data_IF_832255727473
#
_entry.id   IF_832255727473
#
_cell.length_a   1.000
_cell.length_b   1.000
_cell.length_c   1.000
_cell.angle_alpha   90.00
_cell.angle_beta   90.00
_cell.angle_gamma   90.00
#
_symmetry.space_group_name_H-M   'P 1'
#
loop_
_entity.id
_entity.type
_entity.pdbx_description
1 polymer ?
#
# COMPACT_ATOMS: atom_id res chain seq x y z
N UNK A 1 7.64 -111.29 -54.22
CA UNK A 1 6.57 -111.63 -52.52
C UNK A 1 8.30 -111.91 -51.17
N UNK A 2 8.99 -112.98 -51.92
CA UNK A 2 10.09 -112.95 -50.13
C UNK A 2 11.12 -111.56 -50.07
N UNK A 3 11.53 -111.19 -51.17
CA UNK A 3 12.29 -109.94 -51.51
C UNK A 3 11.75 -108.95 -50.94
N UNK A 4 10.72 -108.84 -50.80
CA UNK A 4 10.30 -107.46 -50.33
C UNK A 4 10.13 -107.22 -48.98
N UNK A 5 10.05 -109.06 -48.18
CA UNK A 5 9.62 -109.22 -46.68
C UNK A 5 11.42 -108.94 -46.48
N UNK A 6 12.05 -109.49 -46.87
CA UNK A 6 13.39 -109.56 -46.80
C UNK A 6 14.20 -107.96 -46.66
N UNK A 7 13.81 -107.20 -47.52
CA UNK A 7 14.06 -106.00 -47.58
C UNK A 7 13.76 -104.98 -46.27
N UNK A 8 12.14 -105.31 -45.98
CA UNK A 8 11.64 -104.71 -44.68
C UNK A 8 12.17 -104.93 -43.11
N UNK A 9 12.53 -106.54 -43.40
CA UNK A 9 13.20 -106.73 -42.07
C UNK A 9 14.92 -106.00 -41.84
N UNK A 10 15.67 -105.73 -43.06
CA UNK A 10 16.71 -105.27 -42.77
C UNK A 10 16.24 -103.71 -42.39
N UNK A 11 15.54 -102.96 -43.28
CA UNK A 11 15.36 -101.94 -42.74
C UNK A 11 14.69 -101.65 -41.08
N UNK A 12 14.10 -102.79 -40.95
CA UNK A 12 13.96 -102.40 -39.19
C UNK A 12 14.88 -102.84 -38.61
N UNK A 13 15.94 -103.92 -38.73
CA UNK A 13 16.77 -104.12 -37.82
C UNK A 13 17.93 -102.78 -38.10
N UNK A 14 18.13 -102.52 -39.41
CA UNK A 14 19.00 -100.57 -39.21
C UNK A 14 18.68 -99.66 -38.17
N UNK A 15 16.79 -99.57 -38.22
CA UNK A 15 15.71 -98.88 -37.62
C UNK A 15 16.23 -99.13 -35.91
N UNK A 16 15.96 -100.16 -35.68
CA UNK A 16 16.51 -100.62 -33.96
C UNK A 16 17.86 -100.80 -33.72
N UNK A 17 18.83 -100.83 -34.75
CA UNK A 17 20.03 -100.12 -34.25
C UNK A 17 20.57 -98.72 -33.98
N UNK A 18 19.60 -98.11 -34.88
CA UNK A 18 19.93 -96.30 -34.86
C UNK A 18 19.45 -96.04 -33.66
N UNK A 19 18.07 -96.59 -33.05
CA UNK A 19 17.40 -96.30 -31.81
C UNK A 19 18.18 -97.00 -30.62
N UNK A 20 18.80 -97.69 -30.46
CA UNK A 20 19.77 -98.44 -29.35
C UNK A 20 20.93 -97.31 -29.36
N UNK A 21 21.82 -96.81 -30.62
CA UNK A 21 22.63 -95.88 -30.55
C UNK A 21 22.55 -94.33 -29.89
N UNK A 22 21.21 -94.14 -30.67
CA UNK A 22 20.28 -92.58 -29.63
C UNK A 22 19.68 -93.19 -28.64
N UNK A 23 19.36 -93.83 -28.32
CA UNK A 23 19.33 -94.26 -26.71
C UNK A 23 20.32 -94.61 -25.52
N UNK A 24 21.75 -94.76 -26.53
CA UNK A 24 22.67 -94.74 -25.48
C UNK A 24 23.33 -93.67 -25.96
N UNK A 25 23.38 -93.16 -26.83
CA UNK A 25 23.66 -91.45 -26.75
C UNK A 25 23.21 -90.34 -25.53
N UNK A 26 22.22 -90.58 -25.63
CA UNK A 26 21.51 -90.08 -24.35
C UNK A 26 21.37 -90.16 -23.11
N UNK A 27 21.47 -91.20 -22.57
CA UNK A 27 22.23 -91.80 -21.49
C UNK A 27 23.34 -91.01 -21.36
N UNK A 28 24.25 -91.31 -22.20
CA UNK A 28 25.52 -90.78 -21.72
C UNK A 28 25.54 -89.21 -21.74
N UNK A 29 24.26 -88.45 -22.31
CA UNK A 29 24.84 -87.09 -22.33
C UNK A 29 23.63 -87.07 -20.69
N UNK A 30 23.06 -87.85 -20.56
CA UNK A 30 22.25 -87.44 -19.42
C UNK A 30 23.26 -87.81 -17.44
N UNK A 31 24.14 -88.26 -18.01
CA UNK A 31 25.21 -88.79 -16.86
C UNK A 31 26.39 -87.51 -17.00
N UNK A 32 26.79 -86.62 -18.17
CA UNK A 32 27.27 -85.55 -18.17
C UNK A 32 26.29 -84.53 -17.51
N UNK A 33 25.43 -84.27 -18.01
CA UNK A 33 24.58 -83.03 -17.30
C UNK A 33 24.45 -83.66 -15.63
N UNK A 34 24.21 -84.79 -15.61
CA UNK A 34 24.07 -85.15 -13.89
C UNK A 34 25.73 -84.82 -13.42
N UNK A 35 26.83 -84.72 -13.80
CA UNK A 35 28.09 -84.57 -13.58
C UNK A 35 28.66 -83.07 -13.34
N UNK A 36 27.67 -82.17 -14.12
CA UNK A 36 28.19 -81.11 -14.58
C UNK A 36 26.89 -80.19 -13.64
N UNK A 37 25.79 -81.10 -13.18
CA UNK A 37 24.92 -80.18 -12.12
C UNK A 37 25.59 -80.22 -10.51
N UNK A 38 26.17 -81.34 -10.27
CA UNK A 38 26.92 -81.96 -9.53
C UNK A 38 28.00 -81.16 -8.84
N UNK A 39 28.58 -80.52 -10.18
CA UNK A 39 29.91 -79.52 -10.01
C UNK A 39 29.08 -77.96 -10.22
N UNK A 40 28.53 -77.46 -10.20
CA UNK A 40 27.60 -76.69 -10.05
C UNK A 40 27.39 -76.35 -8.39
N UNK A 41 26.67 -77.54 -8.21
CA UNK A 41 25.52 -77.62 -6.94
C UNK A 41 27.01 -77.28 -5.78
N UNK A 42 28.36 -78.09 -6.22
CA UNK A 42 29.23 -77.05 -5.09
C UNK A 42 29.56 -75.91 -5.18
N UNK A 43 29.74 -75.44 -6.50
CA UNK A 43 29.91 -73.91 -6.84
C UNK A 43 29.66 -73.26 -5.72
N UNK A 44 27.90 -73.11 -5.55
CA UNK A 44 27.21 -73.13 -4.86
C UNK A 44 27.51 -72.42 -3.55
N UNK A 45 27.52 -73.76 -3.35
CA UNK A 45 27.80 -74.37 -1.70
C UNK A 45 29.20 -73.48 -1.66
N UNK A 46 30.10 -73.57 -2.45
CA UNK A 46 31.49 -72.66 -1.84
C UNK A 46 31.39 -70.89 -2.35
N UNK A 47 30.53 -70.50 -2.76
CA UNK A 47 29.98 -68.85 -3.24
C UNK A 47 29.31 -68.92 -1.80
N UNK A 48 28.61 -69.47 -1.28
CA UNK A 48 27.55 -69.45 -0.14
C UNK A 48 28.40 -68.82 1.33
N UNK A 49 29.73 -70.33 1.55
CA UNK A 49 30.39 -70.29 2.60
C UNK A 49 31.38 -68.97 2.38
N UNK A 50 31.62 -68.67 1.10
CA UNK A 50 32.20 -67.49 0.86
C UNK A 50 31.38 -65.92 1.27
N UNK A 51 30.29 -65.97 0.65
CA UNK A 51 29.08 -64.77 1.39
C UNK A 51 28.83 -65.08 2.84
N UNK A 52 29.03 -65.95 3.20
CA UNK A 52 28.82 -65.96 4.80
C UNK A 52 30.00 -65.76 5.89
N UNK A 53 31.32 -66.14 5.17
CA UNK A 53 32.39 -65.84 5.65
C UNK A 53 32.63 -64.09 5.79
N UNK A 54 32.48 -63.15 4.55
CA UNK A 54 32.36 -62.15 4.40
C UNK A 54 31.20 -61.53 5.58
N UNK A 55 30.40 -61.96 5.46
CA UNK A 55 29.12 -61.31 6.25
C UNK A 55 29.44 -61.59 7.64
N UNK A 56 30.25 -62.49 8.30
CA UNK A 56 30.57 -62.60 9.55
C UNK A 56 31.59 -61.72 9.99
N UNK A 57 32.28 -60.91 8.70
CA UNK A 57 33.68 -59.81 9.46
C UNK A 57 32.53 -58.02 9.58
N UNK A 58 31.25 -57.95 8.97
CA UNK A 58 30.72 -56.56 9.14
C UNK A 58 29.55 -56.56 10.51
N UNK A 59 30.05 -55.45 10.98
CA UNK A 59 28.57 -56.17 12.33
C UNK A 59 27.55 -55.55 11.76
N UNK A 60 26.50 -55.60 12.50
CA UNK A 60 25.16 -55.24 12.25
C UNK A 60 24.85 -53.75 12.04
N UNK A 61 25.54 -52.90 12.70
CA UNK A 61 25.75 -51.84 12.25
C UNK A 61 26.14 -50.68 10.97
N UNK A 62 27.48 -51.84 10.88
CA UNK A 62 27.99 -51.69 9.31
C UNK A 62 26.84 -51.62 8.22
N UNK A 63 26.33 -52.94 8.41
CA UNK A 63 25.22 -53.69 7.14
C UNK A 63 24.10 -52.38 7.32
N UNK A 64 24.00 -52.05 8.15
CA UNK A 64 23.04 -51.10 7.91
C UNK A 64 23.39 -49.85 7.56
N UNK A 65 24.30 -48.94 8.15
CA UNK A 65 25.24 -47.97 7.75
C UNK A 65 25.48 -48.12 5.52
N UNK A 66 25.92 -49.41 5.48
CA UNK A 66 25.32 -49.76 3.95
C UNK A 66 24.72 -49.28 2.89
N UNK A 67 23.46 -50.20 3.92
CA UNK A 67 22.51 -49.99 2.84
C UNK A 67 21.92 -49.30 3.07
N UNK A 68 21.74 -47.89 4.26
CA UNK A 68 21.76 -46.55 4.11
C UNK A 68 21.98 -45.62 2.80
N UNK A 69 23.07 -45.73 2.79
CA UNK A 69 24.38 -45.08 1.78
C UNK A 69 23.78 -45.89 0.55
N UNK A 70 23.85 -46.69 0.61
CA UNK A 70 23.90 -47.47 -0.75
C UNK A 70 22.06 -46.66 -1.44
N UNK A 71 21.09 -46.82 -0.42
CA UNK A 71 19.95 -46.35 -0.69
C UNK A 71 20.83 -44.72 -0.96
N UNK A 72 20.89 -43.78 -0.37
CA UNK A 72 20.98 -41.85 -0.62
C UNK A 72 21.89 -42.30 -2.29
N UNK A 73 22.52 -43.00 -2.30
CA UNK A 73 23.40 -42.64 -3.69
C UNK A 73 22.62 -43.44 -4.76
N UNK A 74 21.69 -44.60 -4.64
CA UNK A 74 20.56 -44.74 -5.67
C UNK A 74 19.93 -43.70 -5.89
N UNK A 75 19.12 -42.78 -4.75
CA UNK A 75 18.50 -42.14 -4.75
C UNK A 75 18.92 -40.72 -5.36
N UNK A 76 20.34 -40.30 -5.33
CA UNK A 76 21.07 -39.76 -5.97
C UNK A 76 21.36 -39.50 -7.78
N UNK A 77 21.50 -41.04 -8.13
CA UNK A 77 21.53 -41.16 -9.20
C UNK A 77 20.47 -41.30 -9.66
N UNK A 78 19.31 -41.92 -9.34
CA UNK A 78 18.17 -41.50 -10.19
C UNK A 78 17.84 -40.19 -10.15
N UNK A 79 17.92 -39.10 -9.55
CA UNK A 79 17.52 -37.97 -8.90
C UNK A 79 18.47 -36.86 -10.54
N UNK A 80 20.05 -37.26 -10.42
CA UNK A 80 20.52 -37.17 -11.61
C UNK A 80 20.38 -37.66 -12.78
N UNK A 81 19.82 -38.83 -12.89
CA UNK A 81 19.13 -39.48 -14.37
C UNK A 81 17.98 -38.76 -14.78
N UNK A 82 17.09 -38.05 -13.70
CA UNK A 82 16.17 -37.33 -14.03
C UNK A 82 15.83 -35.77 -14.75
N UNK A 83 17.24 -35.60 -14.09
CA UNK A 83 17.71 -34.22 -14.61
C UNK A 83 18.64 -34.19 -15.71
N UNK A 84 19.30 -34.89 -16.21
CA UNK A 84 19.56 -35.40 -17.59
C UNK A 84 18.77 -35.45 -18.50
N UNK A 85 17.46 -36.63 -18.07
CA UNK A 85 16.73 -36.72 -19.11
C UNK A 85 15.74 -35.02 -19.36
N UNK A 86 15.63 -34.69 -18.64
CA UNK A 86 15.20 -33.06 -18.75
C UNK A 86 16.41 -31.92 -19.54
N UNK A 87 17.28 -32.85 -19.64
CA UNK A 87 18.76 -31.55 -20.64
C UNK A 87 19.56 -31.00 -19.79
N UNK A 88 19.46 -31.45 -18.41
CA UNK A 88 20.14 -30.68 -17.00
C UNK A 88 21.44 -31.30 -17.30
N UNK A 89 22.67 -31.63 -17.69
CA UNK A 89 23.85 -32.63 -17.50
C UNK A 89 24.78 -31.99 -16.52
N UNK A 90 25.14 -33.23 -16.21
CA UNK A 90 26.27 -32.80 -14.67
C UNK A 90 27.32 -31.44 -14.25
N UNK A 91 27.73 -31.06 -15.57
CA UNK A 91 28.49 -30.13 -15.70
C UNK A 91 27.64 -28.94 -16.10
N UNK A 92 26.51 -28.76 -15.78
CA UNK A 92 25.28 -27.91 -16.12
C UNK A 92 24.55 -27.33 -14.65
N UNK A 93 25.07 -28.10 -13.76
CA UNK A 93 24.13 -28.16 -12.13
C UNK A 93 24.91 -26.87 -11.48
N UNK A 94 26.15 -26.45 -11.34
CA UNK A 94 27.10 -25.39 -10.82
C UNK A 94 26.57 -24.43 -11.37
N UNK A 95 26.44 -24.08 -12.64
CA UNK A 95 25.73 -22.64 -13.74
C UNK A 95 24.00 -22.47 -12.99
N UNK A 96 23.56 -23.63 -13.19
CA UNK A 96 22.04 -23.14 -12.76
C UNK A 96 22.08 -23.09 -11.46
N UNK A 97 22.84 -23.50 -10.45
CA UNK A 97 23.10 -22.66 -8.83
C UNK A 97 23.21 -21.28 -8.74
N UNK A 98 24.40 -21.43 -9.50
CA UNK A 98 24.91 -19.41 -9.97
C UNK A 98 23.78 -18.66 -10.27
N UNK A 99 22.74 -19.25 -11.66
CA UNK A 99 21.35 -18.75 -12.01
C UNK A 99 20.34 -18.39 -11.31
N UNK A 100 19.98 -19.51 -10.16
CA UNK A 100 19.22 -19.33 -9.10
C UNK A 100 19.31 -18.30 -8.25
N UNK A 101 20.83 -18.10 -7.98
CA UNK A 101 21.27 -17.18 -6.50
C UNK A 101 21.01 -15.91 -7.23
N UNK A 102 21.71 -15.89 -8.17
CA UNK A 102 21.46 -13.84 -8.79
C UNK A 102 19.90 -13.90 -8.61
N UNK A 103 18.96 -14.54 -9.19
CA UNK A 103 17.44 -14.80 -9.18
C UNK A 103 17.30 -14.32 -7.60
N UNK A 104 17.86 -15.19 -6.94
CA UNK A 104 17.31 -15.01 -5.88
C UNK A 104 17.53 -13.54 -4.91
N UNK A 105 18.61 -13.60 -4.74
CA UNK A 105 19.39 -11.46 -4.57
C UNK A 105 18.02 -10.72 -5.13
N UNK A 106 17.91 -10.84 -6.28
CA UNK A 106 16.76 -9.95 -6.87
C UNK A 106 15.49 -10.25 -6.57
N UNK A 107 15.56 -10.86 -5.47
CA UNK A 107 13.86 -10.89 -4.61
C UNK A 107 13.04 -11.60 -5.82
N UNK A 108 13.76 -12.45 -7.16
CA UNK A 108 12.83 -13.25 -7.61
C UNK A 108 12.81 -14.61 -6.76
N UNK A 109 11.15 -14.89 -5.97
CA UNK A 109 10.99 -16.34 -5.91
C UNK A 109 11.23 -17.61 -7.00
N UNK A 110 12.06 -17.87 -7.02
CA UNK A 110 12.37 -19.11 -8.04
C UNK A 110 11.41 -20.36 -7.57
N UNK A 111 11.12 -20.88 -6.73
CA UNK A 111 10.39 -22.21 -6.29
C UNK A 111 9.26 -22.05 -6.47
N UNK A 112 8.53 -20.78 -7.08
CA UNK A 112 6.89 -21.05 -7.86
C UNK A 112 7.59 -20.43 -9.15
N UNK A 113 7.07 -21.57 -10.18
CA UNK A 113 7.87 -21.61 -11.57
C UNK A 113 6.50 -20.46 -12.11
N UNK A 114 5.41 -20.77 -11.97
CA UNK A 114 4.92 -19.94 -12.56
C UNK A 114 4.65 -18.26 -11.89
N UNK A 115 4.60 -18.07 -10.64
CA UNK A 115 4.60 -16.65 -10.17
C UNK A 115 6.16 -16.26 -10.73
N UNK A 116 7.19 -16.72 -11.01
CA UNK A 116 8.64 -16.60 -11.90
C UNK A 116 8.27 -16.09 -13.04
N UNK A 117 7.34 -16.95 -13.94
CA UNK A 117 7.05 -16.61 -15.04
C UNK A 117 6.30 -15.36 -15.54
N UNK A 118 5.40 -15.21 -14.34
CA UNK A 118 4.66 -13.78 -14.86
C UNK A 118 5.52 -12.45 -14.82
N UNK A 119 6.41 -13.02 -13.03
CA UNK A 119 6.99 -11.47 -13.26
C UNK A 119 8.08 -10.97 -14.10
N UNK A 120 8.61 -12.24 -14.83
CA UNK A 120 9.43 -11.96 -15.85
C UNK A 120 8.96 -11.86 -17.23
N UNK A 121 7.67 -11.80 -17.09
CA UNK A 121 6.47 -11.38 -18.21
C UNK A 121 6.11 -9.99 -18.14
N UNK A 122 5.60 -9.69 -16.72
CA UNK A 122 5.59 -8.31 -16.51
C UNK A 122 7.23 -7.47 -16.80
N UNK A 123 8.12 -7.61 -16.01
CA UNK A 123 9.61 -6.82 -16.26
C UNK A 123 9.74 -6.66 -17.69
N UNK A 124 9.37 -7.71 -18.60
CA UNK A 124 9.60 -7.66 -20.46
C UNK A 124 8.62 -6.37 -20.71
N UNK A 125 7.06 -6.31 -20.24
CA UNK A 125 6.60 -5.67 -21.09
C UNK A 125 6.86 -3.99 -20.29
N UNK A 126 6.80 -3.94 -18.89
CA UNK A 126 7.51 -2.78 -18.62
C UNK A 126 8.82 -2.38 -19.12
N UNK A 127 9.89 -3.04 -19.53
CA UNK A 127 10.93 -2.74 -19.84
C UNK A 127 10.76 -2.46 -21.92
N UNK A 128 9.39 -2.62 -22.26
CA UNK A 128 9.40 -2.78 -23.76
C UNK A 128 8.17 -1.00 -23.63
N UNK A 129 7.78 -1.13 -22.30
CA UNK A 129 6.56 -0.17 -22.15
C UNK A 129 7.63 1.88 -21.89
N UNK A 130 8.75 1.41 -21.37
CA UNK A 130 9.37 2.43 -20.67
C UNK A 130 9.89 3.32 -21.89
N UNK A 131 10.31 3.24 -22.97
CA UNK A 131 10.93 4.36 -24.17
C UNK A 131 9.29 5.13 -24.00
N UNK A 132 8.29 4.44 -24.48
CA UNK A 132 7.20 5.60 -24.58
C UNK A 132 6.47 6.72 -23.46
N UNK A 133 6.79 6.09 -21.92
CA UNK A 133 7.04 6.42 -20.41
C UNK A 133 7.64 7.48 -20.35
N UNK A 134 9.15 7.34 -21.02
CA UNK A 134 10.45 8.51 -21.39
C UNK A 134 9.96 9.56 -22.06
N UNK A 135 9.59 9.56 -23.64
CA UNK A 135 8.72 9.93 -24.69
C UNK A 135 7.47 11.51 -23.93
N UNK A 136 6.84 10.31 -23.06
CA UNK A 136 5.80 11.36 -22.50
C UNK A 136 6.32 12.37 -21.08
N UNK A 137 6.79 11.74 -20.51
CA UNK A 137 7.66 12.57 -19.12
C UNK A 137 8.68 13.57 -20.17
N UNK A 138 8.91 13.68 -21.05
CA UNK A 138 9.98 14.94 -21.84
C UNK A 138 8.68 16.02 -22.24
N UNK A 139 7.89 15.03 -23.03
CA UNK A 139 6.49 16.22 -23.43
C UNK A 139 6.18 16.91 -22.31
N UNK A 140 5.50 16.34 -21.25
CA UNK A 140 4.97 16.84 -19.59
C UNK A 140 6.12 17.78 -19.71
N UNK A 141 7.36 17.54 -19.51
CA UNK A 141 8.40 18.49 -18.74
C UNK A 141 8.48 19.74 -20.04
N UNK A 142 8.46 19.61 -21.35
CA UNK A 142 8.38 20.91 -22.43
C UNK A 142 6.91 21.45 -22.32
N UNK A 143 5.81 20.84 -22.01
CA UNK A 143 4.47 21.45 -21.60
C UNK A 143 4.41 22.33 -20.40
N UNK A 144 5.21 22.09 -19.38
CA UNK A 144 5.16 22.72 -18.14
C UNK A 144 6.48 23.57 -18.09
N UNK A 145 7.59 23.61 -18.96
CA UNK A 145 8.50 24.41 -19.04
C UNK A 145 7.64 25.53 -19.41
N UNK A 146 6.86 25.94 -21.02
CA UNK A 146 6.27 26.64 -21.99
C UNK A 146 5.40 26.92 -20.61
N UNK A 147 4.33 26.33 -20.10
CA UNK A 147 3.15 26.98 -18.68
C UNK A 147 3.88 28.20 -18.20
N UNK A 148 5.00 27.65 -17.38
CA UNK A 148 5.79 28.26 -16.69
C UNK A 148 6.17 29.35 -17.35
N UNK A 149 6.86 29.96 -18.71
CA UNK A 149 7.21 30.72 -19.40
C UNK A 149 5.88 32.14 -19.80
N UNK A 150 5.06 31.20 -19.85
CA UNK A 150 3.38 32.09 -20.20
C UNK A 150 3.01 32.80 -18.91
N UNK A 151 3.25 31.87 -17.79
CA UNK A 151 2.57 32.58 -17.07
C UNK A 151 4.05 33.87 -16.14
N UNK A 152 4.73 33.63 -16.69
CA UNK A 152 6.23 34.78 -16.17
C UNK A 152 5.83 35.51 -16.86
N UNK A 153 5.06 35.34 -18.83
CA UNK A 153 5.24 36.74 -19.26
C UNK A 153 3.84 37.29 -19.04
N UNK A 154 2.79 37.07 -18.74
CA UNK A 154 1.67 37.03 -17.88
C UNK A 154 1.71 37.88 -16.86
N UNK A 155 2.35 38.03 -16.01
CA UNK A 155 2.56 38.36 -14.97
C UNK A 155 3.61 39.52 -15.57
N UNK A 156 5.05 39.98 -16.19
CA UNK A 156 5.11 41.16 -16.63
C UNK A 156 4.39 41.51 -17.39
N UNK A 157 3.44 41.12 -18.16
CA UNK A 157 2.27 41.76 -18.74
C UNK A 157 1.26 42.39 -17.81
N UNK A 158 1.04 41.37 -16.85
CA UNK A 158 0.39 42.65 -15.60
C UNK A 158 0.95 43.36 -14.88
N UNK A 159 2.35 43.58 -15.21
CA UNK A 159 3.17 44.18 -14.63
C UNK A 159 3.31 45.76 -15.14
N UNK A 160 2.81 45.62 -16.39
CA UNK A 160 3.07 47.13 -17.57
C UNK A 160 1.68 47.61 -17.59
N UNK A 161 0.47 46.98 -17.00
CA UNK A 161 -0.71 47.43 -17.21
C UNK A 161 -0.87 48.74 -16.03
N UNK A 162 -0.42 50.14 -16.40
CA UNK A 162 -0.49 51.00 -16.05
C UNK A 162 -1.30 51.44 -14.33
N UNK A 163 -0.56 51.41 -13.77
CA UNK A 163 -1.29 51.37 -12.03
C UNK A 163 -2.33 52.14 -12.25
N UNK A 164 -3.26 52.97 -13.11
CA UNK A 164 -4.28 53.89 -13.05
C UNK A 164 -5.86 52.84 -12.01
N UNK A 165 -5.64 53.12 -11.15
CA UNK A 165 -6.47 52.66 -9.93
C UNK A 165 -6.36 51.28 -9.79
N UNK A 166 -5.81 50.99 -8.62
CA UNK A 166 -5.80 49.30 -8.26
C UNK A 166 -7.15 48.54 -8.40
N UNK A 167 -7.45 47.32 -9.46
CA UNK A 167 -8.40 46.76 -8.93
C UNK A 167 -8.72 46.52 -7.33
N UNK A 168 -9.93 46.90 -6.46
CA UNK A 168 -10.41 46.58 -5.51
C UNK A 168 -9.40 45.54 -4.64
N UNK A 169 -8.38 44.94 -4.16
CA UNK A 169 -7.84 44.16 -3.26
C UNK A 169 -8.27 44.14 -2.40
N UNK A 170 -9.66 42.90 -2.34
CA UNK A 170 -10.36 42.72 -1.29
C UNK A 170 -9.70 42.20 0.23
N UNK A 171 -9.48 43.12 1.26
CA UNK A 171 -8.51 42.17 2.68
C UNK A 171 -9.01 41.10 2.84
N UNK A 172 -7.29 40.40 3.22
CA UNK A 172 -7.68 39.22 3.29
C UNK A 172 -8.65 38.58 4.19
N UNK A 173 -8.74 37.30 4.23
CA UNK A 173 -10.04 37.32 5.74
C UNK A 173 -9.60 36.42 6.30
N UNK A 174 -9.19 36.74 7.53
CA UNK A 174 -8.74 35.73 8.44
C UNK A 174 -9.38 34.25 9.31
N UNK A 175 -9.01 33.19 8.88
CA UNK A 175 -10.11 32.58 9.94
C UNK A 175 -9.29 31.53 10.76
N UNK A 176 -10.02 31.91 11.57
CA UNK A 176 -9.40 31.21 13.23
C UNK A 176 -10.39 29.41 13.34
N UNK A 177 -10.36 28.63 12.61
CA UNK A 177 -10.73 27.66 13.57
C UNK A 177 -10.83 26.67 14.35
N UNK A 178 -11.34 25.69 14.73
CA UNK A 178 -11.20 24.86 15.73
C UNK A 178 -9.82 23.67 15.63
N UNK A 179 -9.82 23.58 14.42
CA UNK A 179 -9.52 22.32 14.03
C UNK A 179 -7.63 22.84 14.17
N UNK A 180 -7.64 24.67 13.96
CA UNK A 180 -6.12 25.13 14.16
C UNK A 180 -5.72 25.33 16.02
N UNK A 181 -6.73 24.90 16.67
CA UNK A 181 -6.21 24.81 18.13
C UNK A 181 -6.90 26.03 18.61
N UNK A 182 -8.27 26.56 17.62
CA UNK A 182 -8.46 27.77 18.11
C UNK A 182 -10.25 27.22 19.16
N UNK A 183 -9.73 26.57 20.28
CA UNK A 183 -11.31 25.95 20.67
C UNK A 183 -11.43 27.02 21.47
N UNK A 184 -12.86 26.91 21.52
CA UNK A 184 -14.04 27.30 22.41
C UNK A 184 -14.54 25.98 23.59
N UNK A 185 -14.76 26.70 25.01
CA UNK A 185 -15.00 25.35 25.56
C UNK A 185 -16.70 24.79 25.16
N UNK A 186 -17.05 23.23 25.31
CA UNK A 186 -18.29 22.67 24.45
C UNK A 186 -19.21 23.59 24.72
N UNK A 187 -20.06 23.50 23.35
CA UNK A 187 -21.46 23.99 23.53
C UNK A 187 -21.72 25.71 24.31
N UNK A 188 -20.12 26.16 24.65
CA UNK A 188 -19.74 27.73 25.27
C UNK A 188 -19.05 28.77 23.92
N UNK A 189 -19.02 29.85 24.33
CA UNK A 189 -18.82 31.09 23.75
C UNK A 189 -17.45 31.26 24.65
N UNK A 190 -16.92 30.62 25.06
CA UNK A 190 -15.87 30.59 26.53
C UNK A 190 -14.69 30.56 25.87
N UNK A 191 -13.68 30.87 25.51
CA UNK A 191 -12.36 31.05 24.84
C UNK A 191 -11.37 29.82 25.98
N UNK A 192 -10.72 29.23 25.49
CA UNK A 192 -9.40 28.48 26.20
C UNK A 192 -8.80 29.38 26.30
N UNK A 193 -7.61 29.13 27.36
CA UNK A 193 -6.44 30.30 27.60
C UNK A 193 -5.35 29.90 26.42
N UNK A 194 -5.31 28.89 25.51
CA UNK A 194 -4.51 29.00 23.98
C UNK A 194 -5.11 30.03 23.15
N UNK A 195 -6.36 30.18 23.14
CA UNK A 195 -6.61 30.73 22.72
C UNK A 195 -6.95 32.02 22.59
N UNK A 196 -7.54 32.65 23.63
CA UNK A 196 -7.14 33.78 24.99
C UNK A 196 -5.67 34.78 24.36
N UNK A 197 -4.91 33.46 24.16
CA UNK A 197 -3.61 34.63 24.29
C UNK A 197 -3.05 34.57 23.14
N UNK A 198 -3.64 34.15 21.90
CA UNK A 198 -3.34 34.06 20.62
C UNK A 198 -3.94 35.56 20.11
N UNK A 199 -5.21 35.98 20.51
CA UNK A 199 -5.76 36.76 20.11
C UNK A 199 -5.72 38.20 21.19
N UNK A 200 -4.57 37.90 22.32
CA UNK A 200 -3.91 38.76 22.47
C UNK A 200 -2.65 39.28 22.09
N UNK A 201 -2.07 38.55 21.56
CA UNK A 201 -0.89 38.41 20.91
C UNK A 201 -0.58 38.65 19.41
N UNK A 202 -0.80 37.48 18.85
CA UNK A 202 -0.25 37.71 17.10
C UNK A 202 -1.26 38.47 16.15
N UNK A 203 -2.74 37.77 16.58
CA UNK A 203 -3.54 37.98 15.61
C UNK A 203 -4.15 39.54 15.78
N UNK A 204 -4.30 40.21 16.64
CA UNK A 204 -4.29 41.73 16.75
C UNK A 204 -3.36 42.69 15.69
N UNK A 205 -1.98 42.48 16.04
CA UNK A 205 -0.76 42.56 14.90
C UNK A 205 -1.08 42.32 13.27
N UNK A 206 -1.44 41.60 13.35
CA UNK A 206 -2.19 40.90 12.06
C UNK A 206 -3.69 41.83 11.50
N UNK A 207 -4.15 41.76 12.10
CA UNK A 207 -5.50 42.84 11.67
C UNK A 207 -4.92 44.47 11.41
N UNK A 208 -4.37 44.96 12.61
CA UNK A 208 -4.37 46.14 12.37
C UNK A 208 -3.36 46.19 10.60
N UNK A 209 -2.42 45.50 10.69
CA UNK A 209 -1.36 45.42 9.75
C UNK A 209 -2.34 46.00 7.97
N UNK A 210 -3.21 44.81 8.28
CA UNK A 210 -4.62 44.64 7.20
C UNK A 210 -5.04 45.99 6.89
N UNK A 211 -5.84 46.51 8.30
CA UNK A 211 -6.20 47.71 8.35
C UNK A 211 -5.65 48.85 7.99
N UNK A 212 -4.51 49.02 8.02
CA UNK A 212 -3.57 50.20 7.79
C UNK A 212 -3.23 49.50 5.89
N UNK A 213 -2.86 48.68 5.52
CA UNK A 213 -2.66 48.07 4.03
C UNK A 213 -4.10 48.14 3.22
N UNK A 214 -4.95 48.13 3.89
CA UNK A 214 -6.37 48.10 2.56
C UNK A 214 -7.51 49.59 2.98
N UNK A 215 -6.89 50.62 4.21
CA UNK A 215 -7.50 51.84 4.47
C UNK A 215 -8.73 51.42 5.17
N UNK A 216 -8.91 50.36 6.04
CA UNK A 216 -10.26 49.55 6.36
C UNK A 216 -10.66 49.84 7.95
N UNK A 217 -11.31 50.49 8.24
CA UNK A 217 -12.06 51.44 9.96
C UNK A 217 -13.48 50.62 10.55
N UNK A 218 -13.59 48.81 9.35
CA UNK A 218 -14.50 47.91 10.59
C UNK A 218 -13.64 46.69 10.25
N UNK A 219 -14.03 46.31 11.16
CA UNK A 219 -13.74 44.15 11.69
C UNK A 219 -14.88 43.99 11.49
N UNK A 220 -14.95 42.68 11.14
CA UNK A 220 -16.46 41.68 11.16
C UNK A 220 -16.29 40.33 11.67
N UNK A 221 -16.41 39.97 12.98
CA UNK A 221 -15.87 39.22 13.67
C UNK A 221 -17.08 37.70 13.65
N UNK A 222 -17.03 37.00 12.45
CA UNK A 222 -17.91 36.03 12.09
C UNK A 222 -18.12 34.70 13.13
N UNK A 223 -18.83 34.39 13.72
CA UNK A 223 -18.57 33.31 14.38
C UNK A 223 -19.91 31.92 13.28
N UNK A 224 -19.39 30.95 13.37
CA UNK A 224 -19.48 30.15 12.59
C UNK A 224 -19.80 28.81 13.35
N UNK A 225 -21.02 27.78 13.55
CA UNK A 225 -21.46 26.67 13.90
C UNK A 225 -21.34 25.40 13.09
N UNK A 226 -21.23 23.92 13.81
CA UNK A 226 -21.53 23.16 12.68
C UNK A 226 -23.00 22.89 12.66
N UNK A 227 -23.22 21.89 12.10
CA UNK A 227 -24.70 21.75 12.12
C UNK A 227 -25.15 20.42 13.26
N UNK A 228 -24.51 20.60 13.90
CA UNK A 228 -24.89 19.85 15.26
C UNK A 228 -26.51 20.85 16.14
N UNK A 229 -27.43 20.19 16.58
CA UNK A 229 -28.26 21.25 16.90
C UNK A 229 -27.77 21.14 18.53
N UNK A 230 -28.05 22.44 18.90
CA UNK A 230 -27.80 22.52 19.98
C UNK A 230 -28.78 23.29 20.55
N UNK A 231 -30.15 22.62 21.47
CA UNK A 231 -31.22 22.97 21.87
C UNK A 231 -31.14 23.08 23.37
N UNK A 232 -31.93 24.40 23.79
CA UNK A 232 -31.71 25.11 25.41
C UNK A 232 -33.12 25.26 25.65
N UNK A 233 -33.74 25.16 26.69
CA UNK A 233 -35.13 25.44 26.71
C UNK A 233 -35.24 26.97 27.27
N UNK A 234 -34.49 27.74 27.52
CA UNK A 234 -34.46 29.28 27.35
C UNK A 234 -33.26 30.03 26.95
N UNK A 235 -33.68 31.22 26.45
CA UNK A 235 -32.43 31.98 25.85
C UNK A 235 -32.60 33.15 26.52
N UNK A 236 -31.25 34.05 27.04
CA UNK A 236 -31.70 35.57 27.47
C UNK A 236 -30.54 36.08 26.03
N UNK A 237 -30.20 35.85 25.12
CA UNK A 237 -29.32 36.11 24.15
C UNK A 237 -30.09 37.82 24.02
N UNK A 238 -31.37 38.19 22.99
CA UNK A 238 -32.18 39.69 23.14
C UNK A 238 -31.18 40.98 24.59
N UNK A 239 -31.52 39.93 25.81
CA UNK A 239 -31.65 40.86 27.11
C UNK A 239 -30.12 41.05 27.41
N UNK A 240 -29.30 40.39 27.06
CA UNK A 240 -27.53 40.38 27.45
C UNK A 240 -26.68 40.69 26.57
N UNK A 241 -26.91 40.57 25.62
CA UNK A 241 -25.55 40.72 24.21
C UNK A 241 -25.16 42.01 24.39
N UNK A 242 -26.26 43.21 24.48
CA UNK A 242 -25.66 44.62 24.47
C UNK A 242 -25.17 44.65 25.58
N UNK A 243 -25.38 44.47 26.76
CA UNK A 243 -24.91 44.35 27.84
C UNK A 243 -23.31 43.54 27.86
N UNK A 244 -23.01 42.49 27.53
CA UNK A 244 -22.06 41.49 27.08
C UNK A 244 -21.19 42.38 26.44
N UNK A 245 -21.76 42.58 24.67
CA UNK A 245 -21.16 43.50 24.11
C UNK A 245 -19.94 44.66 24.40
N UNK A 246 -20.97 45.14 25.76
CA UNK A 246 -20.64 46.71 26.37
C UNK A 246 -19.38 46.51 27.36
N UNK A 247 -19.36 44.99 27.93
CA UNK A 247 -18.15 44.70 28.20
C UNK A 247 -19.00 45.00 30.19
N UNK A 248 -19.73 44.77 30.46
CA UNK A 248 -20.95 45.05 31.10
C UNK A 248 -20.94 43.89 32.31
N UNK A 249 -21.30 42.58 31.39
CA UNK A 249 -21.42 41.29 32.05
C UNK A 249 -20.16 40.57 30.81
N UNK A 250 -19.92 39.26 31.72
CA UNK A 250 -18.42 38.13 31.56
C UNK A 250 -19.65 37.60 30.50
N UNK A 251 -19.22 36.75 29.59
CA UNK A 251 -19.36 36.42 28.35
C UNK A 251 -20.11 34.80 28.52
N UNK A 252 -20.10 34.35 29.69
CA UNK A 252 -20.41 33.21 30.00
C UNK A 252 -21.89 33.13 30.68
N UNK A 253 -22.44 34.68 30.78
CA UNK A 253 -23.67 35.02 31.37
C UNK A 253 -24.74 34.48 30.10
N UNK A 254 -23.72 34.50 28.93
CA UNK A 254 -25.15 34.16 27.59
C UNK A 254 -25.34 32.68 27.61
N UNK A 255 -26.69 33.15 27.22
CA UNK A 255 -27.57 31.66 26.98
C UNK A 255 -28.07 31.48 25.91
N UNK A 256 -26.93 30.71 24.59
CA UNK A 256 -27.66 30.68 23.11
C UNK A 256 -28.80 28.95 23.25
N UNK A 257 -29.66 29.83 22.77
CA UNK A 257 -30.55 28.44 22.50
C UNK A 257 -30.31 27.41 21.19
N UNK A 258 -29.83 28.58 20.32
CA UNK A 258 -29.73 27.99 18.78
C UNK A 258 -28.12 27.79 18.44
N UNK A 259 -27.99 27.89 17.40
CA UNK A 259 -26.84 27.74 16.35
C UNK A 259 -26.56 29.23 16.09
N UNK A 260 -27.36 29.91 15.66
CA UNK A 260 -27.65 31.46 15.50
C UNK A 260 -26.73 31.90 16.32
N UNK A 261 -27.61 32.14 17.59
CA UNK A 261 -26.97 32.49 18.96
C UNK A 261 -25.71 32.24 19.32
N UNK A 262 -25.34 30.78 19.30
CA UNK A 262 -24.07 30.47 19.74
C UNK A 262 -22.77 30.65 18.67
N UNK A 263 -23.07 30.86 17.29
CA UNK A 263 -22.39 31.47 16.29
C UNK A 263 -22.05 32.97 16.77
N UNK A 264 -23.37 33.50 17.74
CA UNK A 264 -23.33 35.77 17.41
C UNK A 264 -22.47 35.63 18.89
N UNK A 265 -22.95 34.95 19.94
CA UNK A 265 -21.95 35.04 21.28
C UNK A 265 -20.25 34.41 21.31
N UNK A 266 -20.00 33.43 20.47
CA UNK A 266 -18.67 33.67 20.29
C UNK A 266 -17.97 34.25 19.92
N UNK A 267 -19.07 35.29 18.67
CA UNK A 267 -17.70 35.93 17.92
C UNK A 267 -17.68 37.51 18.75
N UNK A 268 -19.11 37.90 19.59
CA UNK A 268 -18.66 38.66 20.87
C UNK A 268 -17.66 38.35 21.80
N UNK A 269 -17.62 37.12 22.15
CA UNK A 269 -16.05 36.78 22.93
C UNK A 269 -15.32 36.94 22.32
N UNK A 270 -14.59 36.59 21.09
CA UNK A 270 -13.68 37.13 20.36
C UNK A 270 -13.69 38.60 20.19
N UNK A 271 -14.87 39.66 19.66
CA UNK A 271 -14.75 40.68 20.06
C UNK A 271 -14.31 41.71 20.82
N UNK A 272 -14.85 40.96 22.16
CA UNK A 272 -14.60 41.69 23.05
C UNK A 272 -13.41 41.81 23.45
N UNK A 273 -12.42 40.62 23.60
CA UNK A 273 -10.73 40.23 23.41
C UNK A 273 -10.29 41.48 22.65
N UNK A 274 -10.36 41.41 21.26
CA UNK A 274 -10.17 42.57 20.07
C UNK A 274 -10.02 43.65 20.15
N UNK A 275 -10.94 44.13 21.37
CA UNK A 275 -11.31 45.60 21.58
C UNK A 275 -10.86 46.19 22.53
N UNK A 276 -10.68 44.97 23.80
CA UNK A 276 -9.59 45.50 24.55
C UNK A 276 -8.15 45.61 24.14
N UNK A 277 -7.39 45.28 22.68
CA UNK A 277 -6.54 45.41 22.38
C UNK A 277 -5.80 47.08 21.87
N UNK A 278 -5.51 47.82 22.49
CA UNK A 278 -4.88 49.39 21.75
C UNK A 278 -4.07 49.30 20.74
N UNK A 279 -4.04 48.27 19.58
CA UNK A 279 -3.80 47.93 18.40
C UNK A 279 -4.38 48.25 17.64
N UNK A 280 -5.80 47.93 17.92
CA UNK A 280 -7.36 48.19 17.33
C UNK A 280 -8.08 49.25 18.12
N UNK A 281 -7.81 50.43 18.41
CA UNK A 281 -8.21 51.29 18.97
C UNK A 281 -9.15 52.29 17.69
N UNK A 282 -10.18 52.85 17.88
CA UNK A 282 -10.47 53.63 17.06
C UNK A 282 -11.68 52.95 15.49
N UNK A 283 -11.20 51.28 15.97
CA UNK A 283 -12.09 50.42 14.80
C UNK A 283 -13.48 50.26 15.06
N UNK A 284 -13.94 49.82 14.64
CA UNK A 284 -15.32 49.23 14.97
C UNK A 284 -15.25 47.64 14.61
N UNK A 285 -15.65 47.16 15.78
CA UNK A 285 -15.72 45.49 15.84
C UNK A 285 -17.74 45.47 15.98
N UNK A 286 -17.80 44.51 15.18
CA UNK A 286 -19.39 44.28 15.10
C UNK A 286 -18.93 42.36 14.66
N UNK A 287 -19.49 42.27 15.72
CA UNK A 287 -19.84 40.73 15.70
C UNK A 287 -21.11 39.60 15.13
N UNK A 288 -20.90 39.57 14.40
CA UNK A 288 -21.80 38.64 13.34
C UNK A 288 -22.06 36.83 13.65
N UNK A 289 -23.38 36.36 13.05
CA UNK A 289 -23.37 35.21 13.28
C UNK A 289 -23.38 34.13 11.75
N UNK A 290 -22.49 33.62 11.76
CA UNK A 290 -23.24 32.86 10.25
C UNK A 290 -24.03 31.56 9.89
N UNK A 291 -24.57 31.48 11.47
CA UNK A 291 -24.61 29.64 12.34
C UNK A 291 -24.10 28.53 11.70
N UNK A 292 -25.05 27.87 11.52
CA UNK A 292 -24.40 26.53 10.33
C UNK A 292 -24.43 26.41 8.88
N UNK A 293 -24.74 27.53 8.39
CA UNK A 293 -25.23 27.44 7.02
C UNK A 293 -23.91 27.81 6.11
N UNK A 294 -23.06 28.04 6.23
CA UNK A 294 -22.09 28.98 5.49
C UNK A 294 -20.56 27.88 5.52
N UNK A 295 -20.17 27.13 5.03
CA UNK A 295 -19.50 25.73 4.57
C UNK A 295 -17.98 26.95 4.16
N UNK A 296 -16.46 26.47 4.41
CA UNK A 296 -15.48 26.77 4.68
C UNK A 296 -14.95 26.71 2.56
N UNK A 297 -15.26 27.68 2.45
CA UNK A 297 -14.76 28.25 1.05
C UNK A 297 -16.18 28.76 0.60
N UNK A 298 -16.63 29.48 1.27
CA UNK A 298 -17.87 30.49 0.98
C UNK A 298 -19.01 29.77 0.09
N UNK A 299 -19.18 28.25 0.42
CA UNK A 299 -20.37 27.47 -0.33
C UNK A 299 -21.25 27.20 1.09
N UNK A 300 -22.80 26.85 0.56
CA UNK A 300 -23.67 26.70 1.45
C UNK A 300 -23.89 25.05 1.36
N UNK A 301 -24.12 25.12 2.71
CA UNK A 301 -24.82 23.74 2.97
C UNK A 301 -25.55 23.12 2.43
N UNK A 302 -25.78 21.67 2.51
CA UNK A 302 -27.79 21.57 2.03
C UNK A 302 -27.97 20.38 2.77
N UNK A 303 -27.37 20.53 4.11
CA UNK A 303 -27.79 19.68 5.11
C UNK A 303 -27.05 18.36 5.48
N UNK A 304 -25.57 18.35 5.99
CA UNK A 304 -25.13 17.34 6.21
C UNK A 304 -25.00 17.39 7.89
N UNK A 305 -25.37 16.68 8.52
CA UNK A 305 -25.45 16.49 9.94
C UNK A 305 -24.80 16.00 10.24
N UNK A 306 -23.57 16.62 11.46
CA UNK A 306 -22.61 16.01 11.69
C UNK A 306 -21.61 16.73 13.01
N UNK A 307 -20.57 16.19 13.63
CA UNK A 307 -19.87 16.91 14.63
C UNK A 307 -18.18 17.20 13.73
N UNK A 308 -18.23 18.33 12.83
CA UNK A 308 -17.09 18.60 12.36
C UNK A 308 -16.74 19.81 12.90
N UNK A 309 -15.18 19.55 13.47
CA UNK A 309 -14.65 20.71 13.77
C UNK A 309 -14.01 21.90 12.95
N UNK A 310 -13.68 21.67 11.54
CA UNK A 310 -13.40 22.49 10.50
C UNK A 310 -14.45 23.54 10.54
N UNK A 311 -15.74 23.24 10.62
CA UNK A 311 -16.97 24.33 10.33
C UNK A 311 -17.15 24.89 12.21
N UNK A 312 -16.64 24.59 12.56
CA UNK A 312 -16.64 25.33 14.11
C UNK A 312 -15.56 26.47 13.83
N UNK A 313 -15.83 27.63 13.82
CA UNK A 313 -14.64 28.84 13.34
C UNK A 313 -15.27 30.02 13.61
N UNK A 314 -14.14 31.00 13.59
CA UNK A 314 -14.46 32.10 13.61
C UNK A 314 -13.84 33.31 12.28
N UNK A 315 -14.83 33.50 11.52
CA UNK A 315 -14.18 34.16 10.42
C UNK A 315 -13.94 35.93 10.70
N UNK A 316 -12.16 36.73 10.48
CA UNK A 316 -12.44 37.67 10.65
C UNK A 316 -12.34 38.40 9.12
N UNK A 317 -13.28 39.59 8.98
CA UNK A 317 -13.34 40.51 7.90
C UNK A 317 -12.94 41.87 8.53
N UNK A 318 -12.13 42.63 7.12
CA UNK A 318 -11.91 44.00 7.16
C UNK A 318 -12.64 44.71 6.14
N UNK A 319 -13.09 45.66 6.44
CA UNK A 319 -14.02 46.78 5.34
C UNK A 319 -13.65 47.64 5.36
N UNK A 320 -13.76 48.59 4.14
CA UNK A 320 -14.23 50.07 4.68
C UNK A 320 -15.67 50.21 5.20
N UNK A 321 -15.72 51.48 6.06
CA UNK A 321 -17.20 52.24 6.47
C UNK A 321 -17.82 52.63 4.70
N UNK A 322 -19.01 52.10 3.98
CA UNK A 322 -19.53 52.52 2.81
C UNK A 322 -19.74 54.13 3.27
N UNK A 323 -19.36 55.26 2.33
CA UNK A 323 -19.61 56.56 2.69
C UNK A 323 -20.96 56.84 3.06
N UNK A 324 -21.42 57.28 4.26
CA UNK A 324 -22.64 57.38 4.94
C UNK A 324 -23.45 58.10 3.78
N UNK A 325 -25.10 57.74 3.60
CA UNK A 325 -25.44 59.04 2.97
C UNK A 325 -25.01 60.03 3.50
N UNK A 326 -25.20 61.11 3.16
CA UNK A 326 -25.32 62.45 3.68
C UNK A 326 -26.75 62.73 4.69
N UNK A 327 -26.50 62.44 5.71
CA UNK A 327 -27.80 62.67 6.07
C UNK A 327 -28.54 64.06 5.57
N UNK A 328 -29.54 63.83 4.99
CA UNK A 328 -30.42 65.43 4.45
C UNK A 328 -31.06 65.25 5.56
N UNK A 329 -31.01 66.68 5.49
CA UNK A 329 -31.87 66.98 7.49
C UNK A 329 -33.35 66.99 7.05
#
# INVERSE_FOLDING_TARGET
MLLLVFCLLLVTGAMIVSERMKAGQAIEQAEQLRGDLAEKAREIDDLEAKVTALGSHLSLVDKRMIDDEWRELVLARDTVRKLEKRGIGKDSIDELLKSVEVLQERLLDVRDPEKLRDRVAAMAAADKALPAALEEQKRLKAALAMALDRAAKAEGELAKVPKGRKPHEWPPIITLSEANNNYFRSGSAELTERFASKLKGPIPIQIADNLKNYDADIIEVIGHTDEQPISRPVSNMDEMSTDVVAGKKPISALIPADNSGLGLARAISVANVLRANKALGGVTILPLSAAQLVLPGDTLTRGQAGDVETRRRIEIRIRRRDASPSAAN
#
